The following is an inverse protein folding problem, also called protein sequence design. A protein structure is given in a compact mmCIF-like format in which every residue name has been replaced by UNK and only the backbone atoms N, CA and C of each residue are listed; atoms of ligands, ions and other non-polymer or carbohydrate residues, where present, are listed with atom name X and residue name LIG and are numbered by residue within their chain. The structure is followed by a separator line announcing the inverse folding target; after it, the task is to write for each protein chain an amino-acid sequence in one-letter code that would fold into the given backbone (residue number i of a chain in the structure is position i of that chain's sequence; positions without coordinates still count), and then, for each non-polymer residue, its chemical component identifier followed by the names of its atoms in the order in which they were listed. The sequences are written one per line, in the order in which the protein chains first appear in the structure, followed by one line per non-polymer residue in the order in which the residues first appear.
data_IF_893240333031
#
_entry.id   IF_893240333031
#
_cell.length_a   1.000
_cell.length_b   1.000
_cell.length_c   1.000
_cell.angle_alpha   90.00
_cell.angle_beta   90.00
_cell.angle_gamma   90.00
#
_symmetry.space_group_name_H-M   'P 1'
#
loop_
_entity.id
_entity.type
_entity.pdbx_description
1 polymer ?
#
# COMPACT_ATOMS: atom_id res chain seq x y z
N UNK A 1 49.32 -17.57 -16.41
CA UNK A 1 48.77 -18.57 -17.42
C UNK A 1 47.19 -18.64 -16.41
N UNK A 2 46.01 -18.02 -17.26
CA UNK A 2 44.78 -18.11 -16.66
C UNK A 2 44.35 -19.62 -17.21
N UNK A 3 43.55 -20.02 -16.71
CA UNK A 3 42.94 -21.40 -17.58
C UNK A 3 41.53 -21.17 -18.12
N UNK A 4 41.67 -21.88 -19.49
CA UNK A 4 40.22 -21.17 -20.16
C UNK A 4 39.04 -21.01 -19.73
N UNK A 5 38.32 -19.92 -20.18
CA UNK A 5 36.87 -19.99 -19.80
C UNK A 5 35.49 -20.67 -20.91
N UNK A 6 35.79 -22.89 -20.95
CA UNK A 6 35.28 -23.00 -21.54
C UNK A 6 34.13 -23.98 -20.64
N UNK A 7 33.31 -22.80 -20.13
CA UNK A 7 31.63 -23.65 -19.71
C UNK A 7 30.79 -22.70 -19.52
N UNK A 8 30.25 -21.42 -20.12
CA UNK A 8 29.62 -20.79 -20.37
C UNK A 8 29.14 -21.04 -21.95
N UNK A 9 28.17 -21.80 -21.91
CA UNK A 9 27.16 -22.61 -23.26
C UNK A 9 27.07 -21.05 -23.64
N UNK A 10 26.89 -20.30 -24.63
CA UNK A 10 26.87 -19.34 -25.56
C UNK A 10 25.25 -19.42 -26.53
N UNK A 11 24.61 -20.28 -26.26
CA UNK A 11 23.30 -20.31 -26.97
C UNK A 11 22.72 -20.46 -25.91
N UNK A 12 22.42 -19.95 -24.56
CA UNK A 12 20.80 -19.98 -23.70
C UNK A 12 20.38 -18.21 -24.86
N UNK A 13 19.51 -19.00 -25.66
CA UNK A 13 18.77 -17.97 -26.11
C UNK A 13 17.81 -17.39 -24.62
N UNK A 14 18.39 -16.00 -24.42
CA UNK A 14 17.34 -15.99 -23.16
C UNK A 14 15.88 -15.70 -23.66
N UNK A 15 15.01 -16.63 -23.32
CA UNK A 15 13.68 -16.67 -23.57
C UNK A 15 13.53 -15.56 -22.29
N UNK A 16 12.22 -14.68 -22.92
CA UNK A 16 11.17 -14.08 -22.23
C UNK A 16 10.51 -14.73 -20.69
N UNK A 17 10.28 -16.14 -21.32
CA UNK A 17 9.91 -16.98 -20.05
C UNK A 17 10.32 -18.24 -20.23
N UNK A 18 11.68 -18.05 -19.52
CA UNK A 18 12.33 -19.06 -18.39
C UNK A 18 11.23 -19.89 -17.70
N UNK A 19 12.04 -21.02 -17.67
CA UNK A 19 10.86 -22.59 -17.14
C UNK A 19 11.62 -22.28 -14.93
N UNK A 20 10.74 -22.82 -14.23
CA UNK A 20 11.04 -22.51 -13.16
C UNK A 20 12.98 -22.83 -12.81
N UNK A 21 12.86 -24.31 -13.60
CA UNK A 21 14.32 -25.29 -13.77
C UNK A 21 15.22 -24.10 -14.20
N UNK A 22 14.67 -23.29 -15.28
CA UNK A 22 16.31 -22.69 -15.41
C UNK A 22 16.27 -22.14 -14.92
N UNK A 23 15.46 -20.97 -14.03
CA UNK A 23 16.05 -20.00 -12.53
C UNK A 23 16.49 -20.50 -11.83
N UNK A 24 16.27 -21.75 -11.72
CA UNK A 24 16.73 -22.32 -9.98
C UNK A 24 18.07 -22.45 -10.83
N UNK A 25 18.82 -23.20 -12.34
CA UNK A 25 20.08 -23.71 -12.71
C UNK A 25 20.82 -22.11 -12.48
N UNK A 26 20.26 -20.96 -13.03
CA UNK A 26 20.97 -20.06 -13.01
C UNK A 26 21.31 -19.22 -12.05
N UNK A 27 20.52 -19.38 -10.64
CA UNK A 27 20.87 -19.23 -9.54
C UNK A 27 21.37 -20.02 -8.59
N UNK A 28 21.13 -21.10 -8.95
CA UNK A 28 22.66 -21.42 -8.59
C UNK A 28 24.18 -21.83 -8.72
N UNK A 29 24.12 -21.65 -9.90
CA UNK A 29 25.55 -21.38 -11.16
C UNK A 29 26.33 -19.60 -10.80
N UNK A 30 25.45 -19.35 -10.56
CA UNK A 30 25.64 -17.50 -9.79
C UNK A 30 26.21 -17.97 -7.98
N UNK A 31 25.47 -18.50 -7.35
CA UNK A 31 25.77 -19.06 -5.82
C UNK A 31 27.20 -19.44 -6.05
N UNK A 32 27.46 -20.23 -7.04
CA UNK A 32 28.63 -21.43 -7.01
C UNK A 32 29.72 -20.55 -7.42
N UNK A 33 29.33 -19.32 -8.16
CA UNK A 33 30.69 -18.65 -8.89
C UNK A 33 31.02 -17.40 -8.22
N UNK A 34 30.08 -16.92 -6.93
CA UNK A 34 30.39 -16.09 -6.08
C UNK A 34 29.46 -16.51 -4.79
N UNK A 35 30.15 -17.23 -3.74
CA UNK A 35 29.80 -18.26 -2.42
C UNK A 35 29.48 -17.02 -1.75
N UNK A 36 29.99 -16.22 -1.60
CA UNK A 36 29.80 -14.73 -0.40
C UNK A 36 27.81 -14.14 -0.85
N UNK A 37 27.49 -14.37 -1.97
CA UNK A 37 26.44 -14.04 -2.34
C UNK A 37 25.14 -15.09 -1.58
N UNK A 38 25.61 -16.11 -1.10
CA UNK A 38 24.72 -17.25 -0.73
C UNK A 38 23.90 -17.20 0.43
N UNK A 39 22.62 -17.07 0.30
CA UNK A 39 22.24 -16.94 1.64
C UNK A 39 22.01 -17.66 2.97
N UNK A 40 22.24 -16.69 4.02
CA UNK A 40 22.54 -17.58 5.65
C UNK A 40 21.64 -18.73 5.53
N UNK A 41 20.37 -18.79 5.27
CA UNK A 41 18.89 -19.64 5.61
C UNK A 41 18.79 -20.20 4.47
N UNK A 42 18.02 -21.63 4.83
CA UNK A 42 17.51 -22.21 3.43
C UNK A 42 18.05 -23.04 2.52
N UNK A 43 17.58 -22.97 1.16
CA UNK A 43 18.35 -23.61 0.16
C UNK A 43 19.74 -22.67 -0.45
N UNK A 44 20.10 -21.47 0.17
CA UNK A 44 21.12 -20.94 -0.22
C UNK A 44 21.03 -19.93 -1.68
N UNK A 45 19.82 -19.93 -2.25
CA UNK A 45 19.89 -19.26 -3.29
C UNK A 45 18.46 -18.57 -4.14
N UNK A 46 17.69 -18.94 -2.60
CA UNK A 46 16.19 -18.49 -2.81
C UNK A 46 15.95 -17.15 -3.14
N UNK A 47 16.77 -15.48 -2.56
CA UNK A 47 17.52 -14.73 -3.17
C UNK A 47 17.05 -14.07 -4.62
N UNK A 48 17.68 -15.03 -5.10
CA UNK A 48 18.48 -15.11 -6.53
C UNK A 48 17.16 -15.31 -7.52
N UNK A 49 16.92 -16.88 -7.09
CA UNK A 49 15.98 -17.44 -7.76
C UNK A 49 14.74 -16.51 -8.09
N UNK A 50 14.05 -15.66 -6.79
CA UNK A 50 13.36 -14.42 -6.57
C UNK A 50 13.77 -13.36 -7.54
N UNK A 51 14.84 -12.65 -7.46
CA UNK A 51 15.25 -11.77 -8.21
C UNK A 51 15.29 -12.15 -9.29
N UNK A 52 15.76 -12.96 -10.08
CA UNK A 52 15.40 -13.07 -11.29
C UNK A 52 13.76 -13.09 -12.00
N UNK A 53 13.07 -13.88 -11.02
CA UNK A 53 11.62 -14.53 -11.51
C UNK A 53 10.84 -12.75 -11.25
N UNK A 54 11.10 -12.19 -10.44
CA UNK A 54 10.94 -10.53 -10.45
C UNK A 54 11.35 -9.73 -11.86
N UNK A 55 12.36 -10.07 -12.27
CA UNK A 55 13.10 -9.14 -13.33
C UNK A 55 12.58 -9.13 -14.75
N UNK A 56 12.24 -11.24 -14.80
CA UNK A 56 11.33 -11.26 -16.40
C UNK A 56 9.79 -10.81 -16.07
N UNK A 57 10.05 -11.06 -14.64
CA UNK A 57 8.12 -10.90 -14.92
C UNK A 57 8.13 -8.87 -14.74
N UNK A 58 8.80 -8.18 -14.38
CA UNK A 58 8.90 -6.58 -14.96
C UNK A 58 9.17 -6.45 -16.78
N UNK A 59 10.15 -7.27 -17.09
CA UNK A 59 10.23 -6.90 -18.57
C UNK A 59 9.25 -7.47 -19.50
N UNK A 60 8.17 -8.28 -19.10
CA UNK A 60 6.80 -8.91 -19.71
C UNK A 60 5.83 -8.13 -19.42
N UNK A 61 6.09 -6.90 -18.33
CA UNK A 61 4.76 -5.91 -17.87
C UNK A 61 4.45 -5.17 -19.22
N UNK A 62 4.71 -4.64 -19.95
CA UNK A 62 4.84 -4.07 -21.69
C UNK A 62 3.80 -4.86 -22.56
N UNK A 63 4.67 -6.16 -22.12
CA UNK A 63 3.71 -7.05 -23.12
C UNK A 63 2.12 -7.36 -22.90
N UNK A 64 1.42 -6.75 -21.70
CA UNK A 64 0.46 -7.05 -21.09
C UNK A 64 -0.61 -6.20 -21.89
N UNK A 65 -0.17 -5.12 -22.31
CA UNK A 65 -1.25 -5.02 -23.29
C UNK A 65 -1.34 -4.95 -24.91
N UNK A 66 -0.39 -5.98 -25.12
CA UNK A 66 -0.81 -6.36 -26.68
C UNK A 66 -2.00 -7.48 -26.69
N UNK A 67 -2.70 -6.78 -28.16
CA UNK A 67 -4.17 -7.16 -28.09
C UNK A 67 -4.31 -8.51 -28.11
N UNK A 68 -3.19 -9.72 -28.79
CA UNK A 68 -2.83 -11.61 -28.77
C UNK A 68 -3.00 -12.03 -27.53
N UNK A 69 -1.90 -11.29 -26.38
CA UNK A 69 -1.67 -11.30 -25.31
C UNK A 69 -3.03 -11.70 -24.41
N UNK A 70 -3.72 -10.41 -24.39
CA UNK A 70 -5.04 -10.03 -23.59
C UNK A 70 -5.76 -11.46 -24.26
N UNK A 71 -5.83 -11.81 -25.77
CA UNK A 71 -6.70 -12.43 -26.36
C UNK A 71 -6.35 -13.89 -25.60
N UNK A 72 -5.12 -14.44 -25.17
CA UNK A 72 -4.54 -15.47 -24.54
C UNK A 72 -4.55 -15.71 -23.02
N UNK A 73 -4.60 -14.51 -22.88
CA UNK A 73 -4.38 -14.69 -21.00
C UNK A 73 -6.49 -15.21 -21.01
N UNK A 74 -6.97 -14.68 -21.34
CA UNK A 74 -8.46 -14.51 -21.59
C UNK A 74 -8.63 -16.07 -21.99
N UNK A 75 -8.14 -16.83 -22.49
CA UNK A 75 -8.04 -18.07 -23.07
C UNK A 75 -7.47 -19.56 -22.18
N UNK A 76 -6.69 -18.81 -21.82
CA UNK A 76 -5.83 -20.02 -21.17
C UNK A 76 -4.71 -19.37 -19.91
N UNK A 77 -5.02 -18.19 -19.54
CA UNK A 77 -5.23 -17.69 -18.07
C UNK A 77 -5.62 -18.60 -17.00
N UNK A 78 -5.31 -18.84 -15.94
CA UNK A 78 -6.26 -19.03 -14.84
C UNK A 78 -7.34 -17.55 -14.60
N UNK A 79 -8.46 -17.60 -15.01
CA UNK A 79 -9.53 -16.59 -14.71
C UNK A 79 -9.89 -17.69 -13.43
N UNK A 80 -9.20 -16.39 -12.31
CA UNK A 80 -9.64 -16.52 -11.23
C UNK A 80 -11.39 -16.24 -11.50
N UNK A 81 -12.42 -17.73 -11.59
CA UNK A 81 -13.35 -18.06 -11.37
C UNK A 81 -14.05 -16.52 -10.64
N UNK A 82 -15.05 -15.71 -11.16
CA UNK A 82 -15.14 -14.28 -10.84
C UNK A 82 -16.35 -15.33 -9.42
N UNK A 83 -15.62 -15.76 -8.11
CA UNK A 83 -16.05 -15.39 -7.27
C UNK A 83 -17.07 -14.11 -7.29
N UNK A 84 -18.14 -14.28 -6.71
CA UNK A 84 -18.98 -12.70 -6.42
C UNK A 84 -18.12 -12.05 -5.36
N UNK A 85 -18.13 -10.99 -5.54
CA UNK A 85 -17.20 -9.73 -4.50
C UNK A 85 -17.04 -9.83 -3.21
N UNK A 86 -16.67 -10.70 -2.84
CA UNK A 86 -16.54 -10.52 -1.01
C UNK A 86 -15.07 -9.80 -1.30
N UNK A 87 -15.23 -8.57 -0.75
CA UNK A 87 -14.26 -7.52 -1.05
C UNK A 87 -12.98 -7.91 0.10
N UNK A 88 -12.17 -8.54 -0.45
CA UNK A 88 -10.76 -8.74 0.21
C UNK A 88 -10.58 -6.94 -0.12
N UNK A 89 -10.24 -6.24 1.44
CA UNK A 89 -10.14 -5.36 2.12
C UNK A 89 -8.36 -5.28 1.74
N UNK A 90 -7.83 -5.24 0.52
CA UNK A 90 -6.44 -4.85 0.38
C UNK A 90 -5.87 -4.40 -0.98
N UNK A 91 -7.14 -3.86 -1.74
CA UNK A 91 -6.73 -3.19 -3.14
C UNK A 91 -5.83 -2.13 -2.91
N UNK A 92 -4.93 -1.83 -2.94
CA UNK A 92 -3.99 -0.77 -3.67
C UNK A 92 -4.51 0.29 -3.14
N UNK A 93 -4.80 1.21 -2.06
CA UNK A 93 -5.08 2.14 -1.68
C UNK A 93 -4.56 3.57 -3.32
N UNK A 94 -5.51 3.51 -3.94
CA UNK A 94 -5.53 4.66 -5.03
C UNK A 94 -4.87 5.47 -4.19
N UNK A 95 -3.75 5.87 -5.05
CA UNK A 95 -3.37 7.16 -5.48
C UNK A 95 -4.48 8.15 -5.05
N UNK A 96 -4.10 9.07 -3.89
CA UNK A 96 -4.89 10.24 -4.05
C UNK A 96 -5.50 10.96 -5.33
N UNK A 97 -6.60 10.82 -5.30
CA UNK A 97 -7.22 11.46 -6.70
C UNK A 97 -6.42 13.37 -6.63
N UNK A 98 -6.15 13.43 -7.55
CA UNK A 98 -6.22 14.95 -8.17
C UNK A 98 -7.16 15.93 -7.92
N UNK A 99 -8.43 16.36 -6.88
CA UNK A 99 -9.59 16.92 -6.93
C UNK A 99 -9.23 18.01 -7.52
N UNK A 100 -10.09 18.64 -8.91
CA UNK A 100 -9.86 19.78 -9.79
C UNK A 100 -10.08 20.70 -8.52
N UNK A 101 -9.70 22.39 -8.81
CA UNK A 101 -9.48 23.32 -8.08
C UNK A 101 -11.02 23.84 -8.54
N UNK A 102 -12.56 22.95 -9.06
CA UNK A 102 -13.66 23.74 -9.30
C UNK A 102 -14.04 25.02 -9.17
N UNK A 103 -13.81 26.01 -9.79
CA UNK A 103 -14.29 27.39 -10.06
C UNK A 103 -13.73 28.34 -9.39
N UNK A 104 -13.28 27.89 -8.11
CA UNK A 104 -13.43 29.06 -6.86
C UNK A 104 -12.06 29.54 -6.92
N UNK A 105 -11.70 30.90 -7.27
CA UNK A 105 -10.91 31.85 -6.73
C UNK A 105 -9.95 32.09 -5.20
N UNK A 106 -8.59 32.79 -4.93
CA UNK A 106 -8.48 32.55 -3.84
C UNK A 106 -8.98 33.82 -3.10
N UNK A 107 -9.46 34.86 -3.46
CA UNK A 107 -10.99 35.12 -2.49
C UNK A 107 -11.75 34.81 -1.77
N UNK A 108 -12.54 34.00 -3.09
CA UNK A 108 -13.48 33.20 -2.17
C UNK A 108 -13.37 32.11 -1.20
N UNK A 109 -12.16 31.39 -1.46
CA UNK A 109 -11.79 30.35 -0.74
C UNK A 109 -11.14 31.33 0.93
N UNK A 110 -10.41 32.18 0.49
CA UNK A 110 -10.44 33.00 1.78
C UNK A 110 -11.98 33.11 2.64
N UNK A 111 -12.76 33.38 2.13
CA UNK A 111 -14.18 33.35 2.54
C UNK A 111 -14.73 32.21 3.29
N UNK A 112 -14.66 31.21 2.38
CA UNK A 112 -14.97 29.84 3.27
C UNK A 112 -14.08 29.91 4.16
N UNK A 113 -13.14 29.85 4.46
CA UNK A 113 -12.05 29.82 5.75
C UNK A 113 -12.53 30.89 6.41
N UNK A 114 -12.62 32.09 6.37
CA UNK A 114 -13.26 32.96 7.38
C UNK A 114 -14.34 31.99 8.19
N UNK A 115 -15.45 31.59 7.06
CA UNK A 115 -16.60 30.81 7.40
C UNK A 115 -15.65 29.83 8.94
N UNK A 116 -15.40 29.10 8.29
CA UNK A 116 -14.59 27.94 8.96
C UNK A 116 -14.17 28.38 10.53
N UNK A 117 -13.64 29.54 10.65
CA UNK A 117 -12.78 29.78 11.19
C UNK A 117 -14.15 30.26 12.44
N UNK A 118 -15.03 31.14 12.03
CA UNK A 118 -16.00 31.66 12.69
C UNK A 118 -17.23 30.50 13.44
N UNK A 119 -17.26 29.52 12.52
CA UNK A 119 -17.56 28.32 12.68
C UNK A 119 -17.64 27.89 14.08
N UNK A 120 -15.88 27.48 13.75
CA UNK A 120 -15.62 27.19 15.30
C UNK A 120 -15.25 27.59 16.61
N UNK A 121 -15.44 28.96 16.29
CA UNK A 121 -15.33 30.08 17.50
C UNK A 121 -17.10 29.99 18.67
N UNK A 122 -18.08 29.53 17.69
CA UNK A 122 -19.60 29.01 18.75
C UNK A 122 -19.48 27.77 19.14
N UNK A 123 -19.86 27.71 19.95
CA UNK A 123 -20.33 26.63 20.80
C UNK A 123 -21.04 25.84 20.91
N UNK A 124 -21.88 25.29 19.15
CA UNK A 124 -22.32 24.78 18.64
C UNK A 124 -22.12 25.35 17.21
N UNK A 125 -21.46 24.75 16.36
CA UNK A 125 -20.80 25.09 15.02
C UNK A 125 -21.92 24.07 14.31
N UNK A 126 -22.54 24.52 13.09
CA UNK A 126 -23.64 24.30 12.29
C UNK A 126 -22.86 23.23 11.63
N UNK A 127 -22.74 21.75 11.20
CA UNK A 127 -22.36 20.75 10.77
C UNK A 127 -22.75 20.76 9.04
N UNK A 128 -23.96 21.32 9.01
CA UNK A 128 -24.32 21.22 7.25
C UNK A 128 -23.03 22.11 6.58
N UNK A 129 -23.21 23.35 7.38
CA UNK A 129 -22.18 24.74 6.91
C UNK A 129 -21.07 23.97 6.72
N UNK A 130 -20.22 23.63 8.17
CA UNK A 130 -18.91 22.97 8.31
C UNK A 130 -18.80 22.23 6.99
N UNK A 131 -19.40 20.89 6.64
CA UNK A 131 -18.93 20.50 5.47
C UNK A 131 -18.94 20.69 3.93
N UNK A 132 -20.08 21.81 3.99
CA UNK A 132 -19.76 22.38 2.72
C UNK A 132 -18.55 22.92 2.28
N UNK A 133 -18.43 23.80 4.01
CA UNK A 133 -17.42 24.78 3.53
C UNK A 133 -15.76 23.71 3.64
N UNK A 134 -15.85 22.75 4.33
CA UNK A 134 -14.18 22.02 3.79
C UNK A 134 -14.68 21.35 2.96
N UNK A 135 -15.80 20.88 2.36
CA UNK A 135 -15.52 20.40 1.10
C UNK A 135 -15.38 21.41 -0.25
N UNK A 136 -15.29 22.70 -0.57
CA UNK A 136 -15.01 23.57 -1.12
C UNK A 136 -13.26 24.32 -0.92
N UNK A 137 -12.87 24.03 0.27
CA UNK A 137 -11.80 24.62 0.31
C UNK A 137 -10.94 23.13 0.58
N UNK A 138 -11.11 21.99 0.05
CA UNK A 138 -10.49 20.75 0.29
C UNK A 138 -9.08 20.72 -1.06
N UNK A 139 -9.66 21.32 -2.07
CA UNK A 139 -8.65 21.64 -3.26
C UNK A 139 -7.29 22.44 -3.14
N UNK A 140 -7.64 23.38 -2.50
CA UNK A 140 -6.78 24.27 -2.12
C UNK A 140 -6.24 24.12 -0.96
N UNK A 141 -6.72 23.90 0.22
CA UNK A 141 -6.33 22.96 1.29
C UNK A 141 -4.86 22.07 1.13
N UNK A 142 -5.01 20.89 0.24
CA UNK A 142 -4.63 19.61 -0.39
C UNK A 142 -2.87 20.90 -1.12
N UNK A 143 -3.38 21.33 -2.08
CA UNK A 143 -2.44 22.28 -2.54
C UNK A 143 -2.01 22.87 -1.79
N UNK A 144 -2.09 23.43 -0.66
CA UNK A 144 -1.40 24.57 0.32
C UNK A 144 -0.14 23.58 0.93
N UNK A 145 -0.71 22.38 1.45
CA UNK A 145 -0.18 21.40 2.37
C UNK A 145 0.60 20.59 1.46
N UNK A 146 0.63 20.47 0.30
CA UNK A 146 1.78 19.98 -0.58
C UNK A 146 2.76 20.73 -1.13
N UNK A 147 2.24 21.81 -1.48
CA UNK A 147 3.39 22.87 -0.84
C UNK A 147 4.20 23.45 -0.02
N UNK A 148 4.43 22.78 1.43
CA UNK A 148 5.05 22.92 2.46
C UNK A 148 4.62 23.60 3.34
N UNK A 149 2.83 24.03 3.96
CA UNK A 149 2.25 24.17 4.58
C UNK A 149 2.36 23.29 6.14
N UNK A 150 2.82 24.09 7.07
CA UNK A 150 3.14 23.20 8.26
C UNK A 150 1.98 22.77 8.58
N UNK A 151 1.58 21.51 9.81
CA UNK A 151 0.75 20.81 10.48
C UNK A 151 0.03 22.03 11.22
N UNK A 152 0.92 22.82 11.70
CA UNK A 152 0.19 23.92 12.59
C UNK A 152 -0.30 24.54 12.35
N UNK A 153 0.32 25.78 10.86
CA UNK A 153 -0.71 26.23 10.09
C UNK A 153 -1.86 26.00 9.35
N UNK A 154 -1.94 24.53 8.89
CA UNK A 154 -2.92 23.62 8.22
C UNK A 154 -3.82 23.52 9.03
N UNK A 155 -3.89 23.35 10.42
CA UNK A 155 -5.01 23.12 11.76
C UNK A 155 -5.39 24.58 12.11
N UNK A 156 -4.73 25.77 12.21
CA UNK A 156 -5.22 26.56 12.80
C UNK A 156 -5.91 27.61 11.19
N UNK A 157 -5.34 27.14 10.22
CA UNK A 157 -6.05 27.61 9.08
C UNK A 157 -7.28 26.82 9.17
N UNK A 158 -7.28 25.85 8.78
CA UNK A 158 -8.74 24.84 8.75
C UNK A 158 -9.26 24.48 10.20
N UNK A 159 -9.48 25.05 10.85
CA UNK A 159 -9.73 24.54 12.30
C UNK A 159 -10.38 22.81 12.94
N UNK A 160 -11.69 22.86 12.03
CA UNK A 160 -11.97 21.60 11.49
C UNK A 160 -11.47 20.23 11.62
N UNK A 161 -10.21 20.89 11.15
CA UNK A 161 -9.55 19.20 10.84
C UNK A 161 -8.94 18.74 12.13
N UNK A 162 -8.82 19.23 13.05
CA UNK A 162 -8.04 19.07 14.83
C UNK A 162 -9.37 17.97 15.11
N UNK A 163 -10.62 18.21 14.32
CA UNK A 163 -11.42 16.86 14.69
C UNK A 163 -11.65 15.75 13.80
N UNK A 164 -11.87 14.82 14.59
CA UNK A 164 -11.84 13.18 14.45
C UNK A 164 -12.98 13.14 12.67
N UNK A 165 -13.97 13.49 13.05
CA UNK A 165 -15.27 13.76 12.17
C UNK A 165 -14.48 14.82 10.72
N UNK A 166 -13.81 15.99 11.06
CA UNK A 166 -13.09 16.46 9.93
C UNK A 166 -11.81 15.66 9.29
N UNK A 167 -11.16 15.27 9.91
CA UNK A 167 -10.20 14.44 9.19
C UNK A 167 -10.62 13.45 8.21
N UNK A 168 -12.12 12.32 8.94
CA UNK A 168 -12.12 11.22 8.29
C UNK A 168 -12.91 11.56 6.58
N UNK A 169 -13.76 12.85 6.79
CA UNK A 169 -14.04 13.67 5.59
C UNK A 169 -12.34 14.19 4.89
N UNK A 170 -11.62 14.38 4.82
CA UNK A 170 -10.42 14.57 4.38
C UNK A 170 -10.24 13.63 3.69
N UNK A 171 -9.78 12.57 4.49
CA UNK A 171 -9.48 10.96 3.91
C UNK A 171 -10.75 10.42 2.99
N UNK A 172 -11.75 10.73 3.46
CA UNK A 172 -12.62 10.13 2.35
C UNK A 172 -12.54 11.09 0.83
N UNK A 173 -12.58 11.96 0.80
CA UNK A 173 -11.99 12.87 -0.18
C UNK A 173 -11.03 12.77 -0.98
N UNK A 174 -9.87 12.19 -0.46
CA UNK A 174 -8.34 11.70 -0.46
C UNK A 174 -8.89 10.70 -1.41
N UNK A 175 -9.53 9.52 -0.76
CA UNK A 175 -9.41 8.27 -1.45
C UNK A 175 -11.15 7.55 -2.12
N UNK A 176 -11.89 9.04 -2.38
CA UNK A 176 -12.80 8.95 -3.23
C UNK A 176 -13.40 7.29 -2.16
N UNK A 177 -13.51 7.62 -0.59
CA UNK A 177 -14.27 6.53 -0.19
C UNK A 177 -15.35 7.16 0.91
N UNK A 178 -16.12 6.48 0.13
CA UNK A 178 -17.60 7.08 0.96
C UNK A 178 -17.72 6.27 2.30
N UNK A 179 -17.40 6.32 3.48
CA UNK A 179 -17.15 6.53 4.68
C UNK A 179 -16.46 5.26 4.75
N UNK A 180 -15.37 5.80 5.43
CA UNK A 180 -13.73 4.81 5.52
C UNK A 180 -14.25 4.74 7.73
N UNK A 181 -15.01 5.60 7.92
CA UNK A 181 -15.64 5.04 9.98
C UNK A 181 -16.29 4.14 9.32
N UNK A 182 -17.28 3.89 8.84
CA UNK A 182 -18.09 2.53 8.86
C UNK A 182 -17.74 1.64 8.21
N UNK A 183 -16.44 1.63 7.33
CA UNK A 183 -15.45 0.35 6.58
C UNK A 183 -14.60 -0.24 7.76
N UNK A 184 -14.22 1.21 8.44
CA UNK A 184 -13.32 0.22 9.65
C UNK A 184 -14.02 -0.67 10.35
N UNK A 185 -15.01 0.20 11.13
CA UNK A 185 -16.18 -0.61 11.81
C UNK A 185 -16.29 -2.16 11.47
N UNK A 186 -16.88 -1.86 10.13
CA UNK A 186 -17.50 -3.49 9.45
C UNK A 186 -16.30 -3.86 9.59
N UNK A 187 -14.84 -3.47 9.15
CA UNK A 187 -13.37 -4.90 9.01
C UNK A 187 -13.22 -4.90 10.73
N UNK A 188 -13.14 -4.19 11.70
CA UNK A 188 -12.67 -4.31 12.85
C UNK A 188 -13.90 -5.49 13.33
N UNK A 189 -15.06 -5.44 13.44
CA UNK A 189 -16.22 -6.20 13.65
C UNK A 189 -15.87 -7.63 13.19
N UNK A 190 -15.43 -7.67 12.04
CA UNK A 190 -15.41 -9.10 11.22
C UNK A 190 -13.95 -9.91 11.99
N UNK A 191 -13.09 -9.02 12.40
CA UNK A 191 -11.93 -9.79 13.36
C UNK A 191 -12.16 -9.24 14.95
N UNK A 192 -12.78 -8.54 15.11
CA UNK A 192 -13.18 -8.53 16.82
C UNK A 192 -13.07 -9.58 17.67
N UNK A 193 -13.51 -11.14 17.20
CA UNK A 193 -14.18 -12.19 17.81
C UNK A 193 -12.93 -12.58 17.87
N UNK A 194 -11.98 -13.04 16.61
CA UNK A 194 -11.04 -13.78 16.47
C UNK A 194 -9.94 -12.81 17.59
N UNK A 195 -9.56 -11.49 17.26
CA UNK A 195 -8.69 -10.82 18.38
C UNK A 195 -8.96 -11.14 19.83
N UNK A 196 -10.34 -10.88 20.25
CA UNK A 196 -10.55 -11.38 21.68
C UNK A 196 -10.17 -12.92 21.72
N UNK A 197 -10.77 -14.28 21.05
CA UNK A 197 -9.98 -15.36 21.05
C UNK A 197 -8.86 -15.35 21.40
N UNK A 198 -7.86 -15.05 20.59
CA UNK A 198 -6.56 -14.35 20.94
C UNK A 198 -5.89 -14.06 22.25
N UNK A 199 -6.33 -12.80 22.36
CA UNK A 199 -6.49 -12.24 23.20
C UNK A 199 -6.74 -12.87 24.80
N UNK A 200 -7.94 -13.72 24.97
CA UNK A 200 -8.11 -14.37 26.00
C UNK A 200 -7.39 -15.65 26.22
N UNK A 201 -6.40 -16.02 24.88
CA UNK A 201 -6.15 -17.63 24.95
C UNK A 201 -6.78 -18.67 24.79
N UNK A 202 -7.48 -18.37 24.01
CA UNK A 202 -8.50 -19.60 23.68
C UNK A 202 -8.49 -20.07 22.26
N UNK A 203 -7.72 -19.05 21.76
CA UNK A 203 -7.30 -19.53 20.14
C UNK A 203 -6.15 -20.38 20.21
N UNK A 204 -5.82 -21.76 19.45
CA UNK A 204 -4.65 -21.99 19.53
C UNK A 204 -3.46 -21.53 19.14
N UNK A 205 -3.67 -20.58 18.70
CA UNK A 205 -2.68 -19.43 17.65
C UNK A 205 -2.19 -18.73 18.88
N UNK A 206 -3.05 -18.76 20.27
CA UNK A 206 -2.70 -17.30 21.31
C UNK A 206 -0.91 -18.17 21.76
N UNK A 207 -0.85 -19.59 21.86
CA UNK A 207 0.93 -19.53 22.47
C UNK A 207 1.91 -18.82 21.66
N UNK A 208 1.96 -19.33 20.28
CA UNK A 208 2.82 -18.96 19.30
C UNK A 208 2.70 -17.02 19.50
N UNK A 209 1.85 -16.77 19.16
CA UNK A 209 1.92 -14.97 19.60
C UNK A 209 2.07 -14.67 20.46
N UNK A 210 1.80 -14.77 21.95
CA UNK A 210 2.63 -14.51 23.18
C UNK A 210 4.47 -14.43 22.83
N UNK A 211 4.38 -16.13 23.08
CA UNK A 211 5.90 -16.62 22.12
C UNK A 211 6.12 -15.37 21.57
N UNK A 212 5.88 -15.08 19.85
CA UNK A 212 6.50 -14.21 19.03
C UNK A 212 6.99 -12.14 19.93
N UNK A 213 5.47 -12.21 20.74
CA UNK A 213 5.61 -10.76 21.10
C UNK A 213 7.20 -11.08 22.61
N UNK A 214 7.05 -11.92 23.06
CA UNK A 214 7.95 -11.75 24.23
C UNK A 214 9.51 -11.61 23.63
N UNK A 215 9.73 -12.67 22.94
CA UNK A 215 10.80 -12.53 21.63
C UNK A 215 11.18 -11.24 21.34
N UNK A 216 10.66 -10.43 20.77
CA UNK A 216 10.19 -8.97 19.51
C UNK A 216 10.73 -8.25 21.14
N UNK A 217 10.11 -8.81 22.21
CA UNK A 217 10.94 -8.00 23.35
C UNK A 217 12.26 -7.87 24.07
N UNK A 218 12.84 -9.30 23.91
CA UNK A 218 14.30 -9.55 24.15
C UNK A 218 15.01 -8.98 22.87
N UNK A 219 14.91 -9.11 21.96
CA UNK A 219 15.74 -8.23 20.76
C UNK A 219 16.43 -6.59 21.35
N UNK A 220 15.56 -6.04 21.97
CA UNK A 220 15.82 -4.65 22.43
C UNK A 220 16.10 -4.16 23.36
N UNK A 221 16.48 -5.38 24.42
CA UNK A 221 17.78 -5.52 25.61
C UNK A 221 19.37 -5.77 25.34
N UNK A 222 19.28 -6.25 24.10
CA UNK A 222 20.83 -7.25 24.12
C UNK A 222 21.91 -6.10 22.55
N UNK A 223 21.41 -5.07 22.68
CA UNK A 223 21.64 -3.82 21.71
C UNK A 223 22.42 -2.70 23.04
N UNK A 224 23.58 -2.90 23.66
CA UNK A 224 24.09 -1.81 24.24
C UNK A 224 25.80 -2.14 24.29
#
# INVERSE_FOLDING_TARGET
MLPRLDHFNPAIRISRYPTNEEYVQVAKALILRYPFLKDKEGNGYHTWHMSLKRKFKFERTPLADVEEVKKLKQKFGHSKKSQKPEKSTCKQMKRPVDMDVAGEDATSIEGHVKVLQDQYRKTQPDARIVKERMRRTFAWRRKEIIGGMTVEDAVNKYPFLKSSSGLYQEIGFLYKSVNLCRHFQESFGNIASSVLQLACGKSHLAKPLIEAREESLVEDHNGN
#
